data_IF_045303004649
#
_entry.id   IF_045303004649
#
_cell.length_a   1.000
_cell.length_b   1.000
_cell.length_c   1.000
_cell.angle_alpha   90.00
_cell.angle_beta   90.00
_cell.angle_gamma   90.00
#
_symmetry.space_group_name_H-M   'P 1'
#
loop_
_entity.id
_entity.type
_entity.pdbx_description
1 polymer ?
#
# COMPACT_ATOMS: atom_id res chain seq x y z
N UNK A 1 39.29 10.94 -2.73
CA UNK A 1 40.59 11.94 -3.29
C UNK A 1 41.03 13.11 -2.66
N UNK A 2 39.79 13.61 -2.49
CA UNK A 2 39.58 15.32 -1.93
C UNK A 2 40.29 15.14 -0.55
N UNK A 3 40.11 13.99 0.28
CA UNK A 3 40.99 14.15 1.90
C UNK A 3 42.39 14.05 1.58
N UNK A 4 42.82 13.22 0.48
CA UNK A 4 44.41 13.49 0.54
C UNK A 4 44.81 14.89 -0.23
N UNK A 5 44.46 14.93 -1.14
CA UNK A 5 44.69 16.99 -1.68
C UNK A 5 44.70 17.89 -0.18
N UNK A 6 43.40 18.02 0.34
CA UNK A 6 43.41 18.47 1.69
C UNK A 6 44.97 18.39 2.67
N UNK A 7 44.68 17.28 2.83
CA UNK A 7 46.44 16.90 3.44
C UNK A 7 47.60 16.93 3.10
N UNK A 8 47.70 17.02 1.87
CA UNK A 8 49.11 17.05 0.88
C UNK A 8 49.13 19.11 0.87
N UNK A 9 47.68 19.77 0.89
CA UNK A 9 47.76 21.25 1.39
C UNK A 9 48.47 21.64 2.07
N UNK A 10 47.93 21.33 3.09
CA UNK A 10 48.06 21.77 4.79
C UNK A 10 49.76 21.55 5.00
N UNK A 11 49.96 19.89 4.55
CA UNK A 11 51.56 19.65 4.78
C UNK A 11 52.84 20.87 3.87
N UNK A 12 51.67 20.63 2.61
CA UNK A 12 52.67 21.79 1.87
C UNK A 12 52.99 23.46 2.95
N UNK A 13 51.80 23.57 3.24
CA UNK A 13 51.85 25.10 4.24
C UNK A 13 52.76 24.81 4.82
N UNK A 14 52.85 24.22 6.02
CA UNK A 14 53.75 23.71 6.66
C UNK A 14 55.08 23.93 6.69
N UNK A 15 55.01 23.21 5.43
CA UNK A 15 57.06 23.06 4.92
C UNK A 15 57.18 23.95 4.01
N UNK A 16 56.24 24.85 3.16
CA UNK A 16 57.01 25.97 1.95
C UNK A 16 56.67 27.35 2.53
N UNK A 17 55.72 27.40 3.85
CA UNK A 17 54.93 28.91 3.90
C UNK A 17 55.64 29.11 5.71
N UNK A 18 55.99 28.15 6.38
CA UNK A 18 56.59 28.29 7.93
C UNK A 18 55.25 28.31 8.71
N UNK A 19 53.94 28.25 8.24
CA UNK A 19 52.88 28.23 8.78
C UNK A 19 52.39 26.75 9.25
N UNK A 20 52.95 26.53 11.01
CA UNK A 20 52.41 25.92 11.69
C UNK A 20 51.61 25.11 12.27
N UNK A 21 50.10 26.03 12.42
CA UNK A 21 49.08 25.92 12.01
C UNK A 21 48.00 25.08 10.81
N UNK A 22 48.66 25.16 9.90
CA UNK A 22 47.76 24.65 9.03
C UNK A 22 47.71 23.22 8.96
N UNK A 23 48.44 22.70 9.39
CA UNK A 23 48.04 20.88 9.56
C UNK A 23 47.23 20.64 10.80
N UNK A 24 46.93 21.45 11.54
CA UNK A 24 45.53 21.73 12.39
C UNK A 24 44.28 21.95 11.87
N UNK A 25 44.30 22.88 10.66
CA UNK A 25 43.62 23.19 10.39
C UNK A 25 42.92 22.62 9.22
N UNK A 26 43.97 21.53 8.32
CA UNK A 26 43.66 21.01 7.68
C UNK A 26 42.94 19.72 8.01
N UNK A 27 43.64 19.31 9.54
CA UNK A 27 42.81 17.53 10.09
C UNK A 27 41.47 18.50 10.49
N UNK A 28 41.33 19.57 10.82
CA UNK A 28 39.79 19.73 11.41
C UNK A 28 38.83 20.26 9.63
N UNK A 29 39.06 20.08 8.58
CA UNK A 29 38.18 20.25 7.40
C UNK A 29 38.29 18.82 7.04
N UNK A 30 39.16 18.18 6.86
CA UNK A 30 39.06 16.73 6.62
C UNK A 30 38.28 15.57 7.84
N UNK A 31 37.90 15.87 8.60
CA UNK A 31 36.91 16.07 9.80
C UNK A 31 35.72 15.99 9.67
N UNK A 32 35.25 17.62 9.46
CA UNK A 32 34.53 18.10 9.26
C UNK A 32 34.13 17.38 7.79
N UNK A 33 34.80 17.04 7.00
CA UNK A 33 33.97 16.04 5.55
C UNK A 33 33.77 14.43 5.80
N UNK A 34 34.28 14.30 6.81
CA UNK A 34 34.16 12.67 7.30
C UNK A 34 32.77 13.09 7.94
N UNK A 35 32.36 13.48 8.82
CA UNK A 35 31.57 13.67 9.61
C UNK A 35 30.44 13.94 8.03
N UNK A 36 30.01 14.86 7.53
CA UNK A 36 29.13 15.10 6.89
C UNK A 36 29.18 13.91 6.00
N UNK A 37 29.91 13.72 5.42
CA UNK A 37 29.96 12.46 4.15
C UNK A 37 29.33 11.19 4.98
N UNK A 38 29.52 10.76 6.21
CA UNK A 38 28.91 9.57 7.37
C UNK A 38 27.71 10.28 7.78
N UNK A 39 27.28 11.34 7.79
CA UNK A 39 26.04 11.31 8.22
C UNK A 39 24.70 11.59 7.05
N UNK A 40 25.54 11.42 5.75
CA UNK A 40 24.92 11.78 4.45
C UNK A 40 24.34 9.93 4.16
N UNK A 41 25.93 9.29 4.64
CA UNK A 41 25.53 8.15 4.41
C UNK A 41 24.36 7.34 5.22
N UNK A 42 24.40 7.38 6.45
CA UNK A 42 23.63 7.18 7.35
C UNK A 42 22.54 7.65 7.37
N UNK A 43 22.16 8.52 6.56
CA UNK A 43 20.27 8.69 6.41
C UNK A 43 19.76 8.13 4.79
N UNK A 44 20.81 8.21 4.32
CA UNK A 44 20.60 7.11 3.15
C UNK A 44 20.16 5.63 3.39
N UNK A 45 21.25 4.88 4.40
CA UNK A 45 21.07 4.04 4.83
C UNK A 45 19.66 3.75 5.43
N UNK A 46 19.43 4.45 6.48
CA UNK A 46 17.98 5.13 7.11
C UNK A 46 16.87 4.73 6.21
N UNK A 47 17.17 5.40 5.75
CA UNK A 47 15.68 6.14 4.27
C UNK A 47 15.74 4.66 3.80
N UNK A 48 16.96 3.38 3.79
CA UNK A 48 16.21 2.51 3.01
C UNK A 48 15.68 1.06 3.59
N UNK A 49 16.44 1.30 5.14
CA UNK A 49 15.52 0.27 6.31
C UNK A 49 14.18 0.80 7.08
N UNK A 50 14.10 2.14 6.76
CA UNK A 50 12.61 2.45 6.71
C UNK A 50 11.66 1.76 5.84
N UNK A 51 12.03 1.34 4.62
CA UNK A 51 11.23 1.39 3.59
C UNK A 51 10.12 2.54 3.21
N UNK A 52 10.60 3.68 3.09
CA UNK A 52 9.97 4.59 2.61
C UNK A 52 9.52 4.41 1.53
N UNK A 53 8.12 4.62 1.61
CA UNK A 53 7.28 4.68 0.17
C UNK A 53 7.34 6.02 -0.17
N UNK A 54 7.47 5.65 -1.88
CA UNK A 54 7.41 7.23 -2.99
C UNK A 54 6.93 8.58 -2.08
N UNK A 55 7.05 9.59 -1.95
CA UNK A 55 6.21 10.90 -1.57
C UNK A 55 5.27 10.97 -2.41
N UNK A 56 3.75 11.18 -1.67
CA UNK A 56 2.19 11.23 -2.30
C UNK A 56 2.14 9.90 -2.96
N UNK A 57 2.34 8.95 -3.22
CA UNK A 57 2.12 7.50 -4.06
C UNK A 57 0.52 6.83 -3.11
N UNK A 58 0.57 7.36 -1.90
CA UNK A 58 -0.41 6.51 -1.23
C UNK A 58 -1.91 7.22 -1.98
N UNK A 59 -2.19 8.54 -1.87
CA UNK A 59 -2.86 9.56 -2.54
C UNK A 59 -3.25 9.15 -3.64
N UNK A 60 -1.97 9.30 -4.93
CA UNK A 60 -2.44 9.17 -5.89
C UNK A 60 -2.72 7.53 -6.21
N UNK A 61 -3.11 6.66 -5.52
CA UNK A 61 -3.16 4.68 -5.64
C UNK A 61 -4.56 5.10 -4.80
N UNK A 62 -4.96 5.77 -4.06
CA UNK A 62 -6.28 5.59 -3.18
C UNK A 62 -6.92 6.90 -4.29
N UNK A 63 -6.91 7.66 -5.03
CA UNK A 63 -7.87 8.85 -5.62
C UNK A 63 -7.98 7.69 -7.07
N UNK A 64 -6.97 7.45 -7.67
CA UNK A 64 -7.20 6.82 -8.94
C UNK A 64 -7.78 5.23 -8.64
N UNK A 65 -7.72 4.64 -7.51
CA UNK A 65 -8.65 3.23 -7.55
C UNK A 65 -9.72 3.24 -7.22
N UNK A 66 -9.91 4.37 -6.35
CA UNK A 66 -11.67 4.89 -5.51
C UNK A 66 -12.54 4.94 -7.13
N UNK A 67 -12.40 5.55 -8.34
CA UNK A 67 -12.55 5.75 -9.13
C UNK A 67 -13.41 4.51 -10.36
N UNK A 68 -12.15 3.02 -9.90
CA UNK A 68 -12.84 2.48 -10.91
C UNK A 68 -14.29 1.94 -11.02
N UNK A 69 -14.52 1.22 -12.09
CA UNK A 69 -15.84 0.74 -11.74
C UNK A 69 -15.82 -0.92 -11.33
N UNK A 70 -16.79 -1.30 -10.08
CA UNK A 70 -16.63 -2.25 -9.42
C UNK A 70 -15.72 -2.09 -8.37
N UNK A 71 -14.84 -1.64 -8.29
CA UNK A 71 -14.14 -0.80 -6.79
C UNK A 71 -15.11 -0.26 -5.77
N UNK A 72 -15.00 -0.74 -4.44
CA UNK A 72 -15.41 -0.11 -3.46
C UNK A 72 -14.55 -0.36 -2.70
N UNK A 73 -14.42 1.27 -1.97
CA UNK A 73 -13.45 0.95 -0.77
C UNK A 73 -12.14 0.82 -0.83
N UNK A 74 -11.30 1.36 -1.24
CA UNK A 74 -9.65 0.80 -1.05
C UNK A 74 -9.77 1.15 -0.18
N UNK A 75 -8.80 0.21 0.72
CA UNK A 75 -8.58 0.65 1.62
C UNK A 75 -7.17 -0.48 2.21
N UNK A 76 -6.32 -0.30 3.78
CA UNK A 76 -5.31 -1.02 3.94
C UNK A 76 -4.38 -0.48 3.13
N UNK A 77 -3.96 -0.16 2.18
CA UNK A 77 -2.90 0.63 0.99
C UNK A 77 -1.64 0.38 1.97
N UNK A 78 -0.73 -0.40 1.60
CA UNK A 78 0.52 -0.43 2.14
C UNK A 78 2.14 -0.59 0.96
N UNK A 79 2.29 0.49 1.16
CA UNK A 79 3.30 0.65 0.20
C UNK A 79 4.86 0.41 0.70
N UNK A 80 5.97 -0.47 0.25
CA UNK A 80 7.41 -0.44 0.68
C UNK A 80 8.20 -0.42 -0.67
N UNK A 81 9.36 0.05 -0.16
CA UNK A 81 10.81 -0.02 -1.44
C UNK A 81 11.26 -1.10 -0.86
N UNK A 82 11.25 -2.45 -2.03
CA UNK A 82 12.43 -3.11 -1.93
C UNK A 82 13.49 -3.24 -2.85
N UNK A 83 14.24 -2.44 -2.75
CA UNK A 83 15.55 -2.50 -3.08
C UNK A 83 15.17 -1.13 -4.87
N UNK A 84 15.28 -2.11 -5.82
CA UNK A 84 14.27 -1.21 -6.93
C UNK A 84 13.18 -1.03 -7.29
N UNK A 85 12.26 -2.29 -6.98
CA UNK A 85 10.97 -2.33 -6.96
C UNK A 85 10.22 -1.75 -5.47
N UNK A 86 8.61 -1.96 -5.53
CA UNK A 86 8.11 -0.72 -5.06
C UNK A 86 7.29 -2.18 -4.63
N UNK A 87 6.89 -2.81 -3.36
CA UNK A 87 5.79 -3.78 -3.49
C UNK A 87 4.74 -2.92 -2.54
N UNK A 88 3.54 -3.24 -3.34
CA UNK A 88 1.98 -2.59 -3.07
C UNK A 88 1.00 -3.62 -2.78
N UNK A 89 0.72 -3.88 -1.30
CA UNK A 89 -0.12 -4.54 -0.97
C UNK A 89 -1.77 -3.48 -0.75
N UNK A 90 -2.78 -4.06 -0.91
CA UNK A 90 -3.81 -3.43 -0.89
C UNK A 90 -4.91 -4.43 -0.85
N UNK A 91 -6.57 -3.70 -0.19
CA UNK A 91 -7.61 -4.68 -0.17
C UNK A 91 -8.48 -3.09 -0.88
N UNK A 92 -9.77 -4.09 -2.05
CA UNK A 92 -10.80 -3.66 -2.37
C UNK A 92 -11.74 -4.56 -1.93
N UNK A 93 -13.05 -3.98 -1.93
CA UNK A 93 -14.71 -4.32 -1.69
C UNK A 93 -15.33 -4.67 -2.95
N UNK A 94 -16.15 -5.60 -3.28
CA UNK A 94 -16.49 -5.95 -4.23
C UNK A 94 -17.84 -6.33 -3.94
N UNK A 95 -18.89 -6.34 -5.14
CA UNK A 95 -19.89 -6.55 -4.61
C UNK A 95 -20.07 -8.49 -4.35
N UNK A 96 -20.47 -8.77 -3.11
CA UNK A 96 -20.60 -10.56 -3.54
C UNK A 96 -21.53 -11.40 -4.05
N UNK A 97 -21.94 -10.61 -4.87
CA UNK A 97 -22.68 -11.31 -5.75
C UNK A 97 -21.63 -11.64 -7.48
N UNK A 98 -20.73 -10.85 -7.31
CA UNK A 98 -19.90 -10.94 -8.54
C UNK A 98 -19.56 -12.72 -8.65
N UNK A 99 -19.18 -13.00 -9.70
CA UNK A 99 -18.52 -14.30 -9.88
C UNK A 99 -16.79 -14.33 -9.70
N UNK A 100 -16.51 -15.70 -9.04
CA UNK A 100 -15.15 -15.04 -8.98
C UNK A 100 -13.89 -14.55 -9.88
N UNK A 101 -14.46 -15.17 -11.10
CA UNK A 101 -13.92 -14.50 -12.31
C UNK A 101 -13.97 -13.11 -13.04
N UNK A 102 -15.30 -12.74 -12.31
CA UNK A 102 -15.75 -10.86 -12.35
C UNK A 102 -15.06 -10.00 -11.28
N UNK A 103 -14.80 -10.82 -9.96
CA UNK A 103 -13.87 -10.09 -9.50
C UNK A 103 -12.24 -10.03 -9.91
N UNK A 104 -11.82 -11.46 -9.79
CA UNK A 104 -10.28 -11.11 -10.77
C UNK A 104 -9.56 -10.27 -11.31
N UNK A 105 -10.87 -9.71 -12.52
CA UNK A 105 -11.13 -9.17 -13.52
C UNK A 105 -10.94 -7.70 -12.80
N UNK A 106 -11.75 -7.17 -12.15
CA UNK A 106 -11.27 -6.40 -11.21
C UNK A 106 -10.21 -6.00 -10.29
N UNK A 107 -9.87 -6.99 -9.78
CA UNK A 107 -8.44 -6.73 -9.44
C UNK A 107 -7.37 -6.66 -10.17
N UNK A 108 -7.44 -7.34 -11.46
CA UNK A 108 -6.14 -7.06 -12.24
C UNK A 108 -6.50 -5.65 -12.89
N UNK A 109 -7.23 -5.03 -13.35
CA UNK A 109 -7.64 -3.74 -13.59
C UNK A 109 -7.08 -2.98 -12.64
N UNK A 110 -6.84 -3.00 -11.68
CA UNK A 110 -6.52 -2.64 -10.48
C UNK A 110 -5.51 -2.21 -10.14
N UNK A 111 -4.32 -3.73 -10.16
CA UNK A 111 -2.89 -4.28 -10.40
C UNK A 111 -2.48 -2.99 -11.73
N UNK A 112 -3.29 -3.03 -12.55
CA UNK A 112 -3.03 -2.60 -14.00
C UNK A 112 -2.86 -0.68 -13.75
N UNK A 113 -3.34 -0.37 -12.69
CA UNK A 113 -3.60 0.81 -12.54
C UNK A 113 -2.71 1.70 -11.95
N UNK A 114 -2.69 0.70 -10.81
CA UNK A 114 -1.31 1.06 -9.54
C UNK A 114 0.17 0.62 -10.32
N UNK A 115 0.05 0.04 -11.19
CA UNK A 115 1.65 -0.08 -12.15
C UNK A 115 1.67 1.00 -13.05
N UNK A 116 0.87 1.59 -13.43
CA UNK A 116 0.65 2.87 -14.37
C UNK A 116 1.09 3.94 -13.45
N UNK A 117 1.16 4.47 -12.79
CA UNK A 117 1.35 4.98 -11.21
C UNK A 117 2.92 4.87 -10.58
N UNK A 118 3.23 3.80 -10.48
CA UNK A 118 3.94 3.12 -10.19
C UNK A 118 4.99 1.83 -10.62
N UNK A 119 5.55 2.33 -12.26
CA UNK A 119 6.36 1.83 -12.31
C UNK A 119 7.76 0.85 -11.99
N UNK A 120 7.59 -0.74 -12.56
CA UNK A 120 8.39 -1.46 -11.07
C UNK A 120 8.11 -1.60 -10.05
N UNK A 121 6.38 -1.93 -9.60
CA UNK A 121 5.74 -2.30 -8.58
C UNK A 121 5.11 -3.81 -8.94
N UNK A 122 5.71 -4.41 -7.83
CA UNK A 122 4.71 -5.65 -7.62
C UNK A 122 4.05 -5.61 -6.81
N UNK A 123 2.01 -6.01 -7.28
CA UNK A 123 1.36 -5.45 -6.73
C UNK A 123 0.07 -6.16 -6.43
N UNK A 124 -0.07 -6.46 -5.13
CA UNK A 124 -0.68 -7.88 -4.84
C UNK A 124 -2.44 -6.84 -4.03
N UNK A 125 -3.83 -7.24 -4.84
CA UNK A 125 -4.69 -6.86 -4.46
C UNK A 125 -5.50 -8.23 -4.06
N UNK A 126 -5.84 -7.63 -2.77
CA UNK A 126 -7.20 -8.39 -1.37
C UNK A 126 -8.53 -8.05 -2.02
N UNK A 127 -9.05 -9.12 -2.70
CA UNK A 127 -10.46 -8.72 -2.63
C UNK A 127 -11.68 -9.37 -1.52
N UNK A 128 -12.49 -8.45 -1.15
CA UNK A 128 -13.14 -8.85 0.03
C UNK A 128 -14.57 -8.96 -0.80
N UNK A 129 -15.65 -9.67 -0.33
CA UNK A 129 -16.86 -9.60 -0.73
C UNK A 129 -17.48 -9.20 0.18
N UNK A 130 -18.43 -8.00 -0.40
CA UNK A 130 -19.64 -7.56 0.69
C UNK A 130 -20.70 -6.91 0.34
N UNK A 131 -21.32 -7.03 1.25
CA UNK A 131 -23.05 -6.84 0.83
C UNK A 131 -23.29 -5.47 0.79
N UNK A 132 -24.23 -5.33 -0.32
CA UNK A 132 -24.74 -4.04 -0.81
C UNK A 132 -25.97 -3.77 -0.30
N UNK A 133 -26.37 -2.39 0.08
CA UNK A 133 -27.90 -1.74 0.47
C UNK A 133 -28.62 -2.03 -0.46
N UNK A 134 -28.51 -2.02 -1.90
CA UNK A 134 -29.15 -2.40 -2.77
C UNK A 134 -29.09 -4.12 -3.63
N UNK A 135 -28.59 -4.91 -2.97
CA UNK A 135 -29.05 -6.54 -3.30
C UNK A 135 -30.26 -6.75 -2.56
N UNK A 136 -30.83 -6.92 -4.04
CA UNK A 136 -32.49 -7.92 -4.06
C UNK A 136 -32.02 -8.93 -3.09
N UNK A 137 -33.34 -9.25 -2.88
CA UNK A 137 -34.12 -10.66 -2.26
C UNK A 137 -33.54 -11.93 -3.13
N UNK A 138 -33.55 -11.75 -4.31
CA UNK A 138 -33.33 -12.36 -5.44
C UNK A 138 -31.76 -12.66 -5.23
N UNK A 139 -30.75 -11.62 -5.64
CA UNK A 139 -29.27 -11.85 -5.39
C UNK A 139 -28.94 -12.80 -4.10
N UNK A 140 -29.68 -12.40 -2.95
CA UNK A 140 -29.45 -13.53 -1.59
C UNK A 140 -29.79 -14.83 -1.73
N UNK A 141 -31.10 -15.01 -2.33
CA UNK A 141 -31.58 -16.62 -2.68
C UNK A 141 -30.36 -17.38 -3.89
N UNK A 142 -29.59 -16.39 -4.64
CA UNK A 142 -28.84 -17.25 -5.87
C UNK A 142 -27.39 -17.27 -4.66
N UNK A 143 -26.70 -16.57 -4.12
CA UNK A 143 -25.94 -16.67 -3.83
C UNK A 143 -26.06 -18.06 -2.41
N UNK A 144 -27.27 -18.16 -1.35
CA UNK A 144 -27.08 -19.31 -1.01
C UNK A 144 -27.44 -20.68 -1.40
N UNK A 145 -28.49 -20.34 -2.58
CA UNK A 145 -28.19 -21.61 -3.38
C UNK A 145 -26.83 -22.10 -3.98
N UNK A 146 -26.13 -21.05 -4.18
CA UNK A 146 -24.26 -21.40 -5.05
C UNK A 146 -23.51 -22.04 -3.51
N UNK A 147 -24.03 -21.83 -2.84
CA UNK A 147 -23.03 -22.29 -1.43
C UNK A 147 -23.68 -24.13 -1.32
N UNK A 148 -24.64 -24.17 -1.86
CA UNK A 148 -25.16 -25.58 -1.88
C UNK A 148 -24.97 -26.47 -2.14
N UNK A 149 -24.52 -27.51 -2.11
CA UNK A 149 -23.98 -28.96 -2.96
C UNK A 149 -25.20 -29.31 -3.86
N UNK A 150 -25.07 -29.67 -5.23
CA UNK A 150 -25.94 -30.46 -5.93
C UNK A 150 -26.80 -29.07 -6.48
N UNK A 151 -26.94 -27.61 -5.90
CA UNK A 151 -27.63 -26.97 -6.72
C UNK A 151 -26.61 -26.55 -7.99
N UNK A 152 -26.64 -26.27 -9.42
CA UNK A 152 -26.12 -26.32 -10.73
C UNK A 152 -26.76 -24.99 -11.00
N UNK A 153 -27.88 -24.72 -10.65
CA UNK A 153 -28.31 -22.86 -11.65
C UNK A 153 -29.80 -23.34 -10.52
N UNK A 154 -29.97 -21.98 -10.34
CA UNK A 154 -30.97 -21.53 -10.24
C UNK A 154 -31.99 -20.03 -11.20
N UNK A 155 -32.77 -20.40 -11.28
CA UNK A 155 -33.66 -20.16 -12.20
C UNK A 155 -35.34 -20.10 -12.12
N UNK A 156 -35.93 -18.40 -12.46
CA UNK A 156 -37.56 -18.79 -11.87
C UNK A 156 -37.80 -18.74 -10.49
N UNK A 157 -37.05 -17.30 -10.09
CA UNK A 157 -37.41 -17.02 -8.01
C UNK A 157 -38.59 -16.35 -8.01
N UNK A 158 -39.90 -17.27 -7.72
CA UNK A 158 -40.90 -15.96 -7.43
C UNK A 158 -40.99 -16.26 -5.62
N UNK A 159 -41.42 -14.63 -5.84
CA UNK A 159 -41.56 -14.21 -4.46
C UNK A 159 -43.50 -14.50 -3.82
N UNK A 160 -43.63 -15.38 -2.88
CA UNK A 160 -45.36 -15.24 -2.90
C UNK A 160 -45.33 -14.79 -1.27
N UNK A 161 -46.51 -13.25 -1.12
CA UNK A 161 -46.14 -12.56 0.15
C UNK A 161 -46.74 -13.42 1.18
N UNK A 162 -45.32 -14.00 1.70
CA UNK A 162 -45.23 -14.56 3.21
C UNK A 162 -45.76 -13.46 4.44
N UNK A 163 -46.31 -14.07 5.17
CA UNK A 163 -46.76 -13.14 6.16
C UNK A 163 -44.81 -12.84 7.18
N UNK A 164 -45.13 -11.62 7.43
CA UNK A 164 -44.10 -11.47 8.58
C UNK A 164 -44.06 -12.30 9.88
N UNK A 165 -43.19 -12.94 10.40
CA UNK A 165 -43.66 -14.00 11.09
C UNK A 165 -43.67 -12.95 12.72
N UNK A 166 -45.21 -12.96 12.89
CA UNK A 166 -44.96 -11.88 13.89
C UNK A 166 -44.40 -12.14 15.40
N UNK A 167 -43.28 -10.89 15.43
CA UNK A 167 -42.47 -11.30 16.80
C UNK A 167 -43.24 -11.31 17.83
N UNK A 168 -43.44 -12.34 18.63
CA UNK A 168 -43.99 -12.69 19.78
C UNK A 168 -43.25 -12.26 21.01
N UNK A 169 -43.20 -11.09 21.40
CA UNK A 169 -42.44 -10.50 22.18
C UNK A 169 -42.65 -10.68 23.59
N UNK A 170 -42.53 -12.22 24.45
CA UNK A 170 -42.53 -12.03 25.57
C UNK A 170 -41.81 -11.14 26.66
N UNK A 171 -43.06 -10.16 26.85
CA UNK A 171 -42.61 -9.77 28.34
C UNK A 171 -42.89 -10.91 29.77
N UNK A 172 -41.22 -11.39 30.29
CA UNK A 172 -41.25 -11.74 31.47
C UNK A 172 -41.50 -10.17 32.35
N UNK A 173 -42.89 -10.11 32.76
CA UNK A 173 -43.15 -9.58 34.07
C UNK A 173 -41.97 -10.86 35.75
N UNK A 174 -41.18 -9.78 35.99
CA UNK A 174 -40.70 -10.64 37.31
C UNK A 174 -41.47 -9.85 38.32
N UNK A 175 -41.86 -10.54 39.42
CA UNK A 175 -42.31 -9.99 40.82
C UNK A 175 -40.94 -10.48 41.49
#
# INVERSE_FOLDING_TARGET
>A
MFSSAIVLAGLSLVFFLDIPKADAYAAIAVAGMIVYTSLGLGRRTLDVLLDKAPKGAYHQILESVSGLEGVDRPHDIRIRKMGPETQVDMHIEVPRTYTHDTAHKVATIVEEKVKQILPNSDVLVHVDATQYSDETLNDRIRLIAAEMHGITNVHSIYMSNIPQPSTVYHSEERE
#
